data_IF_284865854413
#
_entry.id   IF_284865854413
#
_cell.length_a   1.000
_cell.length_b   1.000
_cell.length_c   1.000
_cell.angle_alpha   90.00
_cell.angle_beta   90.00
_cell.angle_gamma   90.00
#
_symmetry.space_group_name_H-M   'P 1'
#
loop_
_entity.id
_entity.type
_entity.pdbx_description
1 polymer ?
#
# COMPACT_ATOMS: atom_id res chain seq x y z
N UNK A 1 -2.95 12.98 -29.53
CA UNK A 1 -1.98 12.60 -30.09
C UNK A 1 -2.22 11.58 -31.11
N UNK A 2 -2.07 10.86 -32.36
CA UNK A 2 -2.04 9.42 -32.89
C UNK A 2 -1.30 7.99 -32.01
N UNK A 3 -1.76 7.47 -31.56
CA UNK A 3 -1.36 6.11 -30.92
C UNK A 3 0.06 5.98 -31.63
N UNK A 4 0.28 5.88 -32.86
CA UNK A 4 1.09 5.91 -34.00
C UNK A 4 1.74 6.66 -33.67
N UNK A 5 2.55 8.11 -33.23
CA UNK A 5 3.37 9.12 -33.04
C UNK A 5 4.26 8.01 -32.33
N UNK A 6 3.68 7.58 -31.03
CA UNK A 6 4.23 7.32 -29.83
C UNK A 6 4.91 5.49 -29.90
N UNK A 7 4.45 4.74 -31.00
CA UNK A 7 5.00 4.23 -31.55
C UNK A 7 6.12 3.71 -32.27
N UNK A 8 6.13 4.76 -33.24
CA UNK A 8 7.36 5.31 -33.98
C UNK A 8 8.60 5.69 -33.10
N UNK A 9 8.51 6.54 -32.11
CA UNK A 9 9.51 7.05 -31.27
C UNK A 9 9.99 5.83 -30.45
N UNK A 10 8.76 5.04 -29.78
CA UNK A 10 9.49 3.72 -29.25
C UNK A 10 9.97 2.78 -29.97
N UNK A 11 10.34 2.65 -31.36
CA UNK A 11 10.86 1.98 -31.82
C UNK A 11 12.45 2.76 -32.46
N UNK A 12 12.67 3.56 -32.50
CA UNK A 12 13.67 4.36 -32.52
C UNK A 12 14.52 4.21 -30.78
N UNK A 13 13.90 4.25 -29.95
CA UNK A 13 14.58 3.90 -28.66
C UNK A 13 14.96 2.34 -27.95
N UNK A 14 14.18 1.31 -29.15
CA UNK A 14 14.77 -0.07 -28.65
C UNK A 14 16.13 -0.18 -29.43
N UNK A 15 16.37 0.59 -30.68
CA UNK A 15 16.91 0.24 -31.09
C UNK A 15 18.58 1.04 -30.91
N UNK A 16 18.13 2.23 -30.25
CA UNK A 16 19.68 2.97 -29.31
C UNK A 16 18.69 3.30 -27.95
N UNK A 17 18.49 3.14 -26.76
CA UNK A 17 18.65 2.90 -25.53
C UNK A 17 18.99 4.37 -25.10
N UNK A 18 18.08 5.09 -24.83
CA UNK A 18 19.07 6.72 -24.23
C UNK A 18 17.71 6.69 -22.98
N UNK A 19 18.02 7.12 -21.49
CA UNK A 19 17.24 6.90 -20.87
C UNK A 19 16.42 8.26 -20.04
N UNK A 20 17.02 9.55 -20.81
CA UNK A 20 16.43 10.52 -20.87
C UNK A 20 15.10 10.78 -21.75
N UNK A 21 15.17 9.94 -22.69
CA UNK A 21 14.32 10.08 -23.88
C UNK A 21 12.92 9.28 -23.87
N UNK A 22 13.53 7.91 -23.18
CA UNK A 22 12.99 7.00 -22.44
C UNK A 22 11.90 7.37 -20.89
N UNK A 23 12.28 8.09 -21.02
CA UNK A 23 11.39 8.77 -19.19
C UNK A 23 10.89 10.30 -20.08
N UNK A 24 11.26 10.70 -21.01
CA UNK A 24 10.52 11.46 -21.40
C UNK A 24 9.43 11.07 -22.36
N UNK A 25 9.42 9.71 -22.98
CA UNK A 25 8.29 9.14 -23.85
C UNK A 25 7.43 8.54 -23.17
N UNK A 26 7.86 8.22 -22.19
CA UNK A 26 6.84 7.38 -20.67
C UNK A 26 6.12 8.20 -20.11
N UNK A 27 6.55 9.64 -19.86
CA UNK A 27 5.54 10.36 -19.27
C UNK A 27 4.50 11.42 -20.13
N UNK A 28 4.95 11.49 -21.21
CA UNK A 28 4.21 11.63 -22.33
C UNK A 28 3.05 10.81 -22.51
N UNK A 29 3.34 9.19 -22.79
CA UNK A 29 2.58 8.71 -23.32
C UNK A 29 1.54 7.97 -21.12
N UNK A 30 1.98 8.42 -20.17
CA UNK A 30 1.46 7.93 -19.36
C UNK A 30 0.47 9.21 -19.34
N UNK A 31 0.75 10.71 -19.45
CA UNK A 31 -0.34 11.73 -19.39
C UNK A 31 -1.12 11.74 -20.07
N UNK A 32 -0.68 11.42 -21.53
CA UNK A 32 -1.69 11.32 -22.58
C UNK A 32 -3.14 10.29 -22.23
N UNK A 33 -2.71 9.31 -21.69
CA UNK A 33 -3.65 8.27 -21.30
C UNK A 33 -4.83 9.06 -19.96
N UNK A 34 -4.44 9.25 -18.81
CA UNK A 34 -4.57 9.99 -18.27
C UNK A 34 -5.77 11.47 -18.46
N UNK A 35 -4.76 12.07 -18.67
CA UNK A 35 -5.84 13.23 -19.75
C UNK A 35 -7.04 13.04 -20.36
N UNK A 36 -6.53 12.29 -21.32
CA UNK A 36 -8.01 11.38 -22.55
C UNK A 36 -9.19 10.73 -21.61
N UNK A 37 -8.47 10.04 -20.63
CA UNK A 37 -9.62 9.24 -19.90
C UNK A 37 -10.24 10.67 -18.76
N UNK A 38 -9.59 11.13 -17.96
CA UNK A 38 -10.56 12.32 -17.45
C UNK A 38 -11.15 13.41 -18.38
N UNK A 39 -10.65 13.59 -19.10
CA UNK A 39 -11.51 14.79 -20.04
C UNK A 39 -12.35 14.03 -21.21
N UNK A 40 -12.60 12.67 -21.52
CA UNK A 40 -13.31 11.97 -22.46
C UNK A 40 -13.80 10.59 -22.36
N UNK A 41 -13.51 10.01 -20.99
CA UNK A 41 -13.32 8.41 -20.42
C UNK A 41 -12.79 7.57 -21.32
N UNK A 42 -11.94 8.14 -22.71
CA UNK A 42 -11.32 7.32 -23.32
C UNK A 42 -9.83 6.12 -22.71
N UNK A 43 -10.79 5.19 -22.41
CA UNK A 43 -9.44 3.86 -22.28
C UNK A 43 -8.49 3.37 -23.20
N UNK A 44 -7.97 4.43 -23.41
CA UNK A 44 -6.80 4.08 -24.43
C UNK A 44 -6.07 2.93 -24.54
N UNK A 45 -6.23 1.52 -24.69
CA UNK A 45 -5.65 -0.16 -24.39
C UNK A 45 -3.74 0.03 -24.90
N UNK A 46 -3.42 1.25 -25.89
CA UNK A 46 -2.34 1.19 -26.75
C UNK A 46 -0.82 2.13 -26.04
N UNK A 47 -1.80 2.83 -25.32
CA UNK A 47 -0.59 3.91 -23.91
C UNK A 47 -0.53 2.91 -22.95
N UNK A 48 -1.03 1.79 -22.46
CA UNK A 48 -0.76 0.51 -21.41
C UNK A 48 -0.10 0.02 -22.33
N UNK A 49 -0.22 -0.55 -23.27
CA UNK A 49 0.57 -1.74 -23.79
C UNK A 49 1.75 -1.17 -24.30
N UNK A 50 2.05 -0.25 -24.71
CA UNK A 50 3.60 0.67 -24.73
C UNK A 50 3.91 1.17 -23.21
N UNK A 51 3.78 1.95 -22.45
CA UNK A 51 4.14 1.54 -21.02
C UNK A 51 5.02 0.20 -20.43
N UNK A 52 3.97 -0.69 -20.64
CA UNK A 52 4.08 -2.16 -20.23
C UNK A 52 5.50 -2.80 -21.20
N UNK A 53 5.03 -2.96 -22.43
CA UNK A 53 6.69 -2.76 -23.10
C UNK A 53 7.96 -1.84 -22.62
N UNK A 54 7.95 -1.20 -22.76
CA UNK A 54 9.16 0.03 -22.16
C UNK A 54 9.36 -0.48 -20.44
N UNK A 55 8.79 -0.87 -19.78
CA UNK A 55 9.03 -1.75 -18.27
C UNK A 55 9.60 -2.93 -18.54
N UNK A 56 9.36 -3.66 -19.79
CA UNK A 56 9.81 -5.16 -19.80
C UNK A 56 10.98 -5.72 -21.17
N UNK A 57 11.31 -4.40 -22.08
CA UNK A 57 12.01 -4.64 -23.07
C UNK A 57 13.62 -4.97 -23.12
N UNK A 58 13.99 -3.78 -21.90
CA UNK A 58 15.45 -3.97 -21.69
C UNK A 58 15.91 -4.71 -21.08
N UNK A 59 17.34 -5.28 -21.29
CA UNK A 59 18.39 -6.75 -20.70
C UNK A 59 18.71 -5.50 -19.17
N UNK A 60 19.03 -4.88 -19.41
CA UNK A 60 19.18 -3.90 -18.33
C UNK A 60 17.87 -2.87 -17.23
N UNK A 61 17.62 -3.57 -16.15
CA UNK A 61 16.32 -3.57 -15.24
C UNK A 61 16.52 -1.59 -15.29
N UNK A 62 17.40 -0.88 -15.01
CA UNK A 62 17.33 0.41 -14.51
C UNK A 62 16.63 1.41 -15.52
N UNK A 63 16.60 0.52 -17.09
CA UNK A 63 16.08 1.41 -18.37
C UNK A 63 14.59 1.06 -17.93
N UNK A 64 14.18 -0.32 -17.64
CA UNK A 64 12.84 -0.87 -17.37
C UNK A 64 12.02 -0.34 -16.50
N UNK A 65 12.98 0.45 -15.14
CA UNK A 65 11.74 0.88 -14.30
C UNK A 65 11.62 2.22 -14.25
N UNK A 66 12.21 2.91 -15.52
CA UNK A 66 11.76 4.34 -16.13
C UNK A 66 10.53 3.81 -16.40
N UNK A 67 9.93 3.63 -17.36
CA UNK A 67 8.98 3.18 -17.71
C UNK A 67 7.66 2.43 -16.24
N UNK A 68 7.98 1.87 -15.65
CA UNK A 68 7.65 1.13 -14.53
C UNK A 68 7.61 2.25 -13.62
N UNK A 69 8.30 2.87 -12.86
CA UNK A 69 7.67 3.82 -12.32
C UNK A 69 6.77 4.92 -12.48
N UNK A 70 7.05 5.76 -14.18
CA UNK A 70 5.97 6.24 -14.59
C UNK A 70 4.48 5.73 -14.83
N UNK A 71 4.14 3.93 -15.18
CA UNK A 71 3.23 3.79 -15.02
C UNK A 71 2.41 3.36 -13.66
N UNK A 72 3.41 3.50 -12.27
CA UNK A 72 2.65 3.54 -11.11
C UNK A 72 2.69 4.47 -10.54
N UNK A 73 3.81 5.76 -10.95
CA UNK A 73 3.72 6.92 -9.99
C UNK A 73 2.88 7.81 -11.01
N UNK A 74 2.42 7.92 -12.22
CA UNK A 74 1.44 8.69 -12.70
C UNK A 74 0.12 8.12 -13.40
N UNK A 75 0.28 7.12 -13.95
CA UNK A 75 -1.64 5.69 -13.98
C UNK A 75 -1.84 5.83 -12.91
N UNK A 76 -1.23 4.66 -12.06
CA UNK A 76 -1.83 3.66 -11.05
C UNK A 76 -1.85 4.26 -9.80
N UNK A 77 -1.24 5.51 -9.61
CA UNK A 77 -1.57 6.05 -8.31
C UNK A 77 -2.63 7.28 -8.59
N UNK A 78 -2.87 7.87 -9.40
CA UNK A 78 -3.55 8.73 -9.77
C UNK A 78 -5.04 7.85 -9.89
N UNK A 79 -5.23 6.66 -10.32
CA UNK A 79 -6.60 6.07 -10.62
C UNK A 79 -6.74 5.40 -9.06
N UNK A 80 -5.41 5.29 -8.27
CA UNK A 80 -6.44 5.07 -7.10
C UNK A 80 -6.28 6.09 -5.60
N UNK A 81 -5.83 7.34 -5.90
CA UNK A 81 -6.17 8.45 -4.96
C UNK A 81 -7.28 8.95 -4.72
N UNK A 82 -8.38 8.86 -6.37
CA UNK A 82 -9.37 9.71 -6.72
C UNK A 82 -10.30 8.98 -5.74
N UNK A 83 -10.65 8.09 -5.39
CA UNK A 83 -11.83 7.26 -4.07
C UNK A 83 -13.24 7.46 -5.05
N UNK A 84 -13.23 7.82 -6.64
CA UNK A 84 -14.08 7.33 -7.51
C UNK A 84 -14.60 6.08 -7.76
N UNK A 85 -16.03 6.03 -8.27
CA UNK A 85 -15.94 4.36 -8.55
C UNK A 85 -15.28 4.19 -10.04
N UNK A 86 -15.67 5.41 -11.09
CA UNK A 86 -15.28 4.93 -12.25
C UNK A 86 -13.73 4.96 -12.46
N UNK A 87 -13.04 5.38 -11.37
CA UNK A 87 -11.64 4.99 -11.66
C UNK A 87 -11.06 3.90 -10.94
N UNK A 88 -11.99 3.29 -9.85
CA UNK A 88 -11.69 1.94 -9.90
C UNK A 88 -12.11 1.31 -10.55
N UNK A 89 -13.20 1.01 -11.07
CA UNK A 89 -13.01 0.29 -12.38
C UNK A 89 -12.35 0.15 -13.95
N UNK A 90 -11.73 1.39 -14.23
CA UNK A 90 -10.63 1.80 -15.12
C UNK A 90 -9.16 1.25 -14.29
N UNK A 91 -9.01 1.15 -12.93
CA UNK A 91 -7.73 0.76 -12.43
C UNK A 91 -7.95 -0.92 -12.83
N UNK A 92 -9.31 -1.68 -11.93
CA UNK A 92 -8.98 -3.01 -12.61
C UNK A 92 -9.00 -3.27 -13.86
N UNK A 93 -9.52 -2.47 -14.66
CA UNK A 93 -9.38 -2.81 -16.46
C UNK A 93 -7.66 -2.79 -16.86
N UNK A 94 -7.00 -1.93 -16.18
CA UNK A 94 -6.03 -1.60 -16.54
C UNK A 94 -4.93 -2.47 -15.84
N UNK A 95 -5.17 -3.19 -14.88
CA UNK A 95 -4.52 -4.18 -14.34
C UNK A 95 -4.65 -5.35 -14.79
N UNK A 96 -5.75 -5.49 -15.47
CA UNK A 96 -5.91 -6.64 -16.16
C UNK A 96 -5.49 -7.17 -17.23
N UNK A 97 -5.61 -5.76 -18.21
CA UNK A 97 -4.34 -5.83 -19.34
C UNK A 97 -3.34 -6.13 -18.85
N UNK A 98 -2.33 -5.22 -17.67
CA UNK A 98 -1.16 -5.43 -17.30
C UNK A 98 -0.74 -6.77 -17.07
N UNK A 99 -1.70 -7.44 -16.13
CA UNK A 99 -1.92 -8.90 -16.20
C UNK A 99 -1.34 -9.55 -17.18
N UNK A 100 -2.41 -9.14 -18.17
CA UNK A 100 -2.87 -10.45 -19.77
C UNK A 100 -1.25 -9.91 -20.61
N UNK A 101 -0.65 -8.55 -20.06
CA UNK A 101 0.38 -8.48 -20.98
C UNK A 101 1.72 -9.21 -20.47
N UNK A 102 2.30 -9.26 -19.31
CA UNK A 102 2.85 -10.06 -18.25
C UNK A 102 2.91 -11.69 -18.29
N UNK A 103 1.54 -12.22 -18.92
CA UNK A 103 0.80 -13.68 -19.63
C UNK A 103 1.80 -14.04 -20.60
N UNK A 104 2.03 -12.92 -21.17
CA UNK A 104 2.57 -13.21 -22.97
C UNK A 104 4.00 -13.45 -22.61
N UNK A 105 4.93 -12.70 -21.80
CA UNK A 105 6.50 -12.02 -22.27
C UNK A 105 7.30 -13.58 -21.21
N UNK A 106 8.02 -14.16 -21.10
CA UNK A 106 8.54 -15.60 -20.85
C UNK A 106 8.89 -15.46 -19.24
N UNK A 107 8.83 -14.48 -18.37
CA UNK A 107 9.12 -14.43 -17.24
C UNK A 107 7.43 -14.33 -16.86
N UNK A 108 6.63 -13.77 -17.11
CA UNK A 108 5.11 -14.38 -16.70
C UNK A 108 4.37 -15.89 -16.90
N UNK A 109 5.48 -17.01 -17.31
CA UNK A 109 5.10 -18.35 -17.65
C UNK A 109 4.44 -18.69 -16.41
N UNK A 110 5.27 -18.82 -14.39
CA UNK A 110 4.38 -19.25 -13.77
C UNK A 110 3.19 -18.47 -13.37
N UNK A 111 2.80 -16.93 -13.44
CA UNK A 111 1.76 -16.37 -13.66
C UNK A 111 0.43 -17.26 -14.38
N UNK A 112 1.12 -16.87 -15.45
CA UNK A 112 0.08 -17.40 -16.23
C UNK A 112 -0.62 -19.12 -16.10
N UNK A 113 0.46 -20.11 -15.77
CA UNK A 113 0.12 -21.23 -15.40
C UNK A 113 -0.93 -21.42 -13.91
N UNK A 114 -0.72 -20.20 -13.04
CA UNK A 114 -1.60 -20.09 -11.88
C UNK A 114 -3.12 -19.69 -12.15
N UNK A 115 -2.51 -18.45 -13.16
CA UNK A 115 -3.96 -18.21 -12.88
C UNK A 115 -5.11 -18.96 -13.86
N UNK A 116 -4.86 -20.36 -14.62
CA UNK A 116 -5.17 -21.22 -15.42
C UNK A 116 -5.58 -22.03 -14.19
N UNK A 117 -4.65 -22.38 -13.31
CA UNK A 117 -5.61 -23.36 -11.68
C UNK A 117 -6.84 -22.96 -11.37
N UNK A 118 -6.36 -21.41 -11.33
CA UNK A 118 -8.04 -20.74 -10.68
C UNK A 118 -9.20 -20.64 -11.68
N UNK A 119 -8.68 -21.55 -13.09
CA UNK A 119 -9.88 -20.92 -14.31
C UNK A 119 -9.97 -19.60 -14.83
N UNK A 120 -8.98 -18.95 -14.85
CA UNK A 120 -9.16 -17.43 -14.91
C UNK A 120 -7.72 -17.44 -16.37
N UNK A 121 -8.36 -17.70 -17.60
CA UNK A 121 -7.89 -17.38 -19.14
C UNK A 121 -7.53 -16.62 -19.75
N UNK A 122 -8.42 -15.60 -19.47
CA UNK A 122 -8.58 -14.58 -20.49
C UNK A 122 -8.14 -13.29 -19.54
N UNK A 123 -8.05 -12.37 -19.94
CA UNK A 123 -8.04 -10.43 -19.28
C UNK A 123 -9.36 -10.43 -18.87
N UNK A 124 -10.91 -10.95 -19.48
CA UNK A 124 -12.05 -10.73 -19.46
C UNK A 124 -12.49 -11.17 -18.03
N UNK A 125 -11.92 -12.54 -17.93
CA UNK A 125 -12.27 -13.47 -16.73
C UNK A 125 -12.03 -12.65 -15.45
N UNK A 126 -10.55 -12.10 -15.48
CA UNK A 126 -10.13 -11.64 -14.42
C UNK A 126 -10.73 -10.51 -14.13
N UNK A 127 -11.13 -9.48 -15.17
CA UNK A 127 -11.67 -8.45 -15.11
C UNK A 127 -13.31 -8.97 -14.62
N UNK A 128 -13.78 -9.62 -15.12
CA UNK A 128 -15.33 -10.21 -14.40
C UNK A 128 -15.53 -10.70 -13.11
N UNK A 129 -14.16 -11.42 -12.75
CA UNK A 129 -13.96 -11.90 -11.12
C UNK A 129 -14.02 -11.02 -10.32
N UNK A 130 -12.95 -9.42 -10.35
CA UNK A 130 -13.07 -8.50 -9.26
C UNK A 130 -14.07 -7.27 -9.52
N UNK A 131 -14.50 -7.37 -10.73
CA UNK A 131 -16.20 -6.54 -10.71
C UNK A 131 -17.11 -6.98 -10.04
N UNK A 132 -17.07 -8.66 -9.82
CA UNK A 132 -18.15 -9.54 -9.15
C UNK A 132 -18.29 -9.62 -7.93
N UNK A 133 -16.91 -9.87 -7.46
CA UNK A 133 -16.05 -9.20 -6.25
C UNK A 133 -16.80 -8.20 -5.38
N UNK A 134 -16.58 -7.06 -6.51
CA UNK A 134 -16.85 -5.66 -5.74
C UNK A 134 -18.34 -5.27 -5.97
N UNK A 135 -19.31 -5.50 -6.68
CA UNK A 135 -20.34 -5.29 -6.56
C UNK A 135 -20.96 -6.27 -6.22
N UNK A 136 -21.14 -7.43 -5.67
CA UNK A 136 -21.52 -8.32 -4.98
C UNK A 136 -21.89 -7.77 -3.21
N UNK A 137 -23.23 -7.27 -2.99
CA UNK A 137 -23.18 -6.77 -1.15
C UNK A 137 -22.35 -7.88 0.11
N UNK A 138 -22.06 -7.43 0.56
CA UNK A 138 -21.24 -7.81 1.70
C UNK A 138 -22.27 -9.06 1.97
N UNK A 139 -21.83 -9.88 2.46
CA UNK A 139 -22.62 -10.96 2.84
C UNK A 139 -22.37 -11.57 4.17
N UNK A 140 -23.43 -11.84 5.31
CA UNK A 140 -22.66 -12.79 6.65
C UNK A 140 -22.24 -13.85 5.97
N UNK A 141 -20.97 -13.77 6.93
CA UNK A 141 -20.01 -15.74 6.84
C UNK A 141 -20.83 -16.40 6.74
N UNK A 142 -20.91 -18.05 6.47
CA UNK A 142 -21.88 -19.11 6.37
C UNK A 142 -21.33 -19.30 8.06
N UNK A 143 -22.52 -20.12 9.01
CA UNK A 143 -22.09 -20.75 10.08
C UNK A 143 -21.29 -21.76 10.23
N UNK A 144 -21.36 -22.39 8.41
CA UNK A 144 -20.60 -23.39 8.59
C UNK A 144 -18.84 -23.02 8.76
N UNK A 145 -18.42 -21.94 8.40
CA UNK A 145 -17.09 -21.58 8.22
C UNK A 145 -16.47 -21.14 9.96
N UNK A 146 -15.74 -22.36 10.20
CA UNK A 146 -15.00 -22.34 11.31
C UNK A 146 -13.75 -22.48 11.29
N UNK A 147 -13.21 -21.20 10.77
CA UNK A 147 -11.67 -20.94 10.61
C UNK A 147 -10.90 -21.11 12.04
N UNK A 148 -9.86 -22.03 11.65
CA UNK A 148 -8.38 -22.30 12.75
C UNK A 148 -8.21 -21.35 12.89
N UNK A 149 -7.37 -20.65 11.15
CA UNK A 149 -6.58 -20.15 10.81
C UNK A 149 -7.37 -18.60 10.02
N UNK A 150 -7.16 -17.17 10.34
CA UNK A 150 -7.64 -16.28 9.32
C UNK A 150 -6.34 -15.62 8.75
N UNK A 151 -6.34 -15.13 7.72
CA UNK A 151 -4.82 -14.25 7.26
C UNK A 151 -5.66 -13.21 6.78
N UNK A 152 -4.72 -12.55 7.18
CA UNK A 152 -4.95 -10.75 7.08
C UNK A 152 -4.04 -9.99 6.14
N UNK A 153 -4.73 -9.52 4.70
CA UNK A 153 -3.19 -9.20 4.10
C UNK A 153 -2.86 -7.41 4.33
N UNK A 154 -1.97 -7.44 4.90
CA UNK A 154 -1.46 -5.83 4.80
C UNK A 154 -1.73 -5.10 3.58
N UNK A 155 -1.96 -3.79 3.67
CA UNK A 155 -1.97 -2.62 2.52
C UNK A 155 -0.56 -2.15 1.97
N UNK A 156 0.45 -2.50 2.44
CA UNK A 156 1.49 -2.12 2.54
C UNK A 156 1.92 -0.98 2.66
N UNK A 157 1.13 -0.43 3.92
CA UNK A 157 1.56 1.07 4.30
C UNK A 157 1.20 1.48 5.81
N UNK A 158 1.61 1.35 6.39
CA UNK A 158 1.69 1.40 8.39
C UNK A 158 0.21 2.15 8.50
N UNK A 159 0.32 3.27 8.10
CA UNK A 159 -0.93 4.36 8.36
C UNK A 159 -2.52 3.67 7.71
N UNK A 160 -2.66 2.96 6.90
CA UNK A 160 -3.61 1.93 6.79
C UNK A 160 -3.80 0.62 7.02
N UNK A 161 -2.43 -0.11 7.87
CA UNK A 161 -2.72 -1.04 8.54
C UNK A 161 -3.27 -0.80 10.15
N UNK A 162 -2.57 0.67 10.20
CA UNK A 162 -3.64 0.95 11.82
C UNK A 162 -4.68 1.19 11.21
N UNK A 163 -5.18 1.66 10.29
CA UNK A 163 -6.75 2.62 10.46
C UNK A 163 -7.54 1.05 10.13
N UNK A 164 -6.88 0.12 9.43
CA UNK A 164 -8.36 -0.35 8.66
C UNK A 164 -7.64 -2.37 8.99
N UNK A 165 -6.18 -2.50 8.75
CA UNK A 165 -5.83 -3.75 8.91
C UNK A 165 -5.98 -4.09 10.59
N UNK A 166 -6.11 -3.65 11.84
CA UNK A 166 -5.48 -3.33 13.01
C UNK A 166 -7.21 -3.18 13.72
N UNK A 167 -8.37 -3.02 12.95
CA UNK A 167 -10.02 -2.73 12.94
C UNK A 167 -10.16 -4.49 12.49
N UNK A 168 -9.16 -5.09 11.30
CA UNK A 168 -9.60 -6.49 10.89
C UNK A 168 -9.11 -6.93 12.01
N UNK A 169 -8.25 -7.09 12.71
CA UNK A 169 -7.66 -8.49 13.74
C UNK A 169 -8.37 -7.93 15.02
N UNK A 170 -9.08 -7.15 15.70
CA UNK A 170 -9.81 -6.90 16.65
C UNK A 170 -10.88 -7.31 16.71
N UNK A 171 -11.83 -7.28 15.62
CA UNK A 171 -13.12 -7.69 15.64
C UNK A 171 -13.12 -9.02 15.06
N UNK A 172 -12.28 -9.70 14.12
CA UNK A 172 -12.59 -10.95 13.96
C UNK A 172 -11.35 -11.88 15.42
N UNK A 173 -10.70 -11.48 16.07
CA UNK A 173 -10.04 -12.23 17.46
C UNK A 173 -11.23 -11.96 18.16
N UNK A 174 -12.29 -10.98 18.93
CA UNK A 174 -13.52 -11.50 19.09
C UNK A 174 -14.55 -12.31 18.74
N UNK A 175 -14.43 -12.37 17.37
CA UNK A 175 -15.73 -13.41 16.91
C UNK A 175 -15.52 -14.88 16.57
N UNK A 176 -13.83 -14.86 16.73
CA UNK A 176 -13.62 -15.93 16.57
C UNK A 176 -12.18 -16.73 17.56
N UNK A 177 -12.46 -16.39 18.33
CA UNK A 177 -11.45 -16.19 20.16
C UNK A 177 -10.24 -17.59 19.61
N UNK A 178 -10.79 -18.97 19.44
CA UNK A 178 -10.02 -20.22 19.04
C UNK A 178 -8.75 -20.03 17.79
N UNK A 179 -9.22 -18.81 17.08
CA UNK A 179 -8.58 -18.44 15.93
C UNK A 179 -7.18 -17.98 15.56
N UNK A 180 -6.43 -18.81 14.62
CA UNK A 180 -5.07 -18.30 14.82
C UNK A 180 -5.07 -17.15 14.20
N UNK A 181 -4.94 -15.63 14.12
CA UNK A 181 -4.91 -14.49 13.55
C UNK A 181 -3.29 -14.17 12.48
N UNK A 182 -3.13 -14.18 11.37
CA UNK A 182 -2.17 -14.08 10.50
C UNK A 182 -2.08 -12.93 9.82
N UNK A 183 -1.37 -11.87 9.97
CA UNK A 183 -1.27 -10.79 9.07
C UNK A 183 0.24 -10.63 8.06
N UNK A 184 -0.30 -10.97 7.10
CA UNK A 184 0.81 -11.22 5.70
C UNK A 184 1.36 -9.94 5.40
N UNK A 185 2.64 -9.27 5.65
CA UNK A 185 3.08 -8.08 5.49
C UNK A 185 4.13 -7.88 5.44
N UNK A 186 5.02 -6.90 5.63
CA UNK A 186 6.27 -6.34 5.93
C UNK A 186 6.49 -6.78 7.17
N UNK A 187 7.71 -7.00 7.07
CA UNK A 187 8.42 -7.39 8.76
C UNK A 187 8.58 -6.11 9.57
N UNK A 188 8.24 -4.75 9.34
CA UNK A 188 8.20 -3.88 10.05
C UNK A 188 6.99 -3.77 11.05
N UNK A 189 5.51 -4.53 10.16
CA UNK A 189 4.32 -4.72 10.98
C UNK A 189 4.49 -5.42 12.32
N UNK A 190 5.68 -6.54 12.53
CA UNK A 190 6.40 -6.53 14.03
C UNK A 190 6.49 -5.32 15.15
N UNK A 191 6.60 -4.60 14.70
CA UNK A 191 6.66 -2.85 15.41
C UNK A 191 5.42 -2.62 15.95
N UNK A 192 4.06 -3.01 15.00
CA UNK A 192 2.93 -2.37 15.59
C UNK A 192 1.70 -3.59 15.87
N UNK A 193 1.91 -4.58 15.76
CA UNK A 193 1.36 -5.93 16.04
C UNK A 193 2.13 -6.89 17.12
N UNK A 194 2.91 -6.17 17.97
CA UNK A 194 3.83 -7.07 18.71
C UNK A 194 2.91 -8.72 19.45
N UNK A 195 3.75 -9.19 20.11
CA UNK A 195 3.47 -10.68 20.61
C UNK A 195 2.38 -10.32 21.65
N UNK A 196 2.51 -9.37 22.39
CA UNK A 196 1.08 -9.55 23.41
C UNK A 196 -0.36 -8.99 22.39
N UNK A 197 -0.22 -8.77 21.24
CA UNK A 197 -1.43 -8.87 20.34
C UNK A 197 -2.16 -10.02 20.07
N UNK A 198 -1.31 -10.77 20.44
CA UNK A 198 -2.08 -12.55 19.72
C UNK A 198 -2.10 -12.84 18.67
N UNK A 199 -1.50 -11.40 17.74
CA UNK A 199 -1.56 -11.95 16.30
C UNK A 199 -0.11 -12.38 15.65
N UNK A 200 0.04 -12.84 14.80
CA UNK A 200 1.33 -12.91 14.03
C UNK A 200 1.22 -12.25 12.91
N UNK A 201 2.75 -11.97 12.62
CA UNK A 201 2.70 -11.53 11.41
C UNK A 201 3.83 -12.26 10.47
N UNK A 202 3.15 -12.86 9.58
CA UNK A 202 3.90 -13.14 8.63
C UNK A 202 4.72 -12.34 7.70
N UNK A 203 5.98 -12.74 7.34
CA UNK A 203 6.60 -11.62 6.51
C UNK A 203 6.99 -11.64 5.16
N UNK A 204 6.24 -11.05 4.41
CA UNK A 204 6.31 -10.89 2.58
C UNK A 204 6.36 -9.61 1.91
N UNK A 205 7.75 -9.35 1.54
CA UNK A 205 8.47 -8.09 1.25
C UNK A 205 7.43 -7.51 0.08
N UNK A 206 7.36 -6.55 -0.21
CA UNK A 206 6.89 -5.66 -0.95
C UNK A 206 7.53 -4.51 -1.58
N UNK A 207 8.63 -4.89 -3.01
CA UNK A 207 9.24 -4.29 -3.13
C UNK A 207 8.54 -2.64 -3.85
N UNK A 208 8.51 -1.41 -3.11
CA UNK A 208 8.05 -0.14 -3.57
C UNK A 208 8.26 0.38 -4.50
N UNK A 209 10.14 0.51 -4.60
CA UNK A 209 10.78 0.75 -5.92
C UNK A 209 11.07 -0.24 -7.33
N UNK A 210 10.77 -1.41 -6.97
CA UNK A 210 10.60 -2.52 -8.07
C UNK A 210 10.38 -2.10 -9.12
N UNK A 211 10.46 -3.29 -10.31
CA UNK A 211 10.33 -2.75 -11.87
C UNK A 211 8.59 -3.73 -11.65
N UNK A 212 8.24 -3.65 -13.09
CA UNK A 212 7.19 -3.99 -13.35
C UNK A 212 6.89 -5.48 -12.86
N UNK A 213 7.62 -6.49 -13.92
CA UNK A 213 7.49 -8.40 -13.44
C UNK A 213 7.54 -8.27 -11.88
N UNK A 214 8.64 -7.62 -10.99
CA UNK A 214 9.11 -7.60 -9.80
C UNK A 214 7.58 -7.66 -8.78
N UNK A 215 6.61 -6.35 -9.17
CA UNK A 215 5.37 -5.99 -8.82
C UNK A 215 3.88 -6.82 -8.81
N UNK A 216 4.73 -7.51 -9.89
CA UNK A 216 3.94 -8.87 -9.78
C UNK A 216 4.02 -10.46 -9.31
N UNK A 217 5.52 -10.60 -9.35
CA UNK A 217 6.06 -11.78 -8.63
C UNK A 217 5.59 -11.95 -7.12
N UNK A 218 5.37 -10.39 -6.59
CA UNK A 218 4.96 -10.68 -5.47
C UNK A 218 3.53 -11.52 -4.84
N UNK A 219 3.12 -11.69 -5.97
CA UNK A 219 1.41 -12.25 -6.22
C UNK A 219 2.39 -14.49 -5.94
N UNK A 220 3.34 -14.40 -6.48
CA UNK A 220 3.68 -15.60 -6.56
C UNK A 220 3.80 -15.74 -5.40
N UNK A 221 4.51 -15.20 -4.78
CA UNK A 221 5.38 -15.59 -3.29
C UNK A 221 4.09 -16.00 -2.73
N UNK A 222 3.18 -14.85 -2.78
CA UNK A 222 2.24 -14.78 -1.40
C UNK A 222 0.80 -15.93 -1.81
N UNK A 223 1.37 -16.81 -2.80
CA UNK A 223 0.06 -17.52 -3.32
C UNK A 223 0.94 -18.89 -2.70
N UNK A 224 2.44 -18.98 -2.77
CA UNK A 224 3.16 -20.10 -2.14
C UNK A 224 2.74 -19.88 -0.41
N UNK A 225 3.17 -18.65 -0.07
CA UNK A 225 2.86 -18.92 1.32
C UNK A 225 1.80 -18.95 2.53
N UNK A 226 0.69 -18.29 1.23
CA UNK A 226 -0.72 -18.93 1.97
C UNK A 226 -1.02 -20.36 1.30
N UNK A 227 -0.77 -20.59 0.31
CA UNK A 227 -0.53 -22.46 0.05
C UNK A 227 0.09 -22.95 1.46
N UNK A 228 0.88 -22.55 1.72
CA UNK A 228 2.02 -23.12 3.09
C UNK A 228 1.31 -23.87 4.48
N UNK A 229 0.51 -22.04 4.60
CA UNK A 229 -0.06 -21.89 5.88
C UNK A 229 -1.13 -22.60 5.96
N UNK A 230 -2.17 -22.98 5.00
CA UNK A 230 -3.80 -23.55 4.68
C UNK A 230 -3.77 -25.11 4.35
N UNK A 231 -2.09 -25.72 3.68
CA UNK A 231 -1.99 -27.26 3.30
C UNK A 231 -2.55 -27.94 4.02
N UNK A 232 -2.92 -28.17 5.63
CA UNK A 232 -3.11 -29.17 6.00
C UNK A 232 -4.70 -28.55 6.54
N UNK A 233 -5.17 -27.81 6.33
CA UNK A 233 -6.94 -26.96 6.21
C UNK A 233 -7.73 -27.25 5.74
N UNK A 234 -9.21 -27.90 5.80
CA UNK A 234 -10.22 -27.75 5.02
C UNK A 234 -10.83 -26.92 4.50
N UNK A 235 -11.32 -26.73 3.19
CA UNK A 235 -12.30 -25.20 2.76
C UNK A 235 -12.92 -24.61 4.26
N UNK A 236 -13.20 -24.89 5.33
CA UNK A 236 -14.36 -24.54 6.82
C UNK A 236 -13.24 -24.03 7.70
N UNK A 237 -12.21 -24.31 7.68
CA UNK A 237 -11.01 -23.90 8.44
C UNK A 237 -9.83 -23.11 8.65
N UNK A 238 -9.93 -22.46 7.46
CA UNK A 238 -10.02 -21.08 7.06
C UNK A 238 -10.64 -20.07 6.19
N UNK A 239 -9.79 -18.71 6.61
CA UNK A 239 -10.50 -17.58 6.00
C UNK A 239 -9.83 -16.75 5.65
N UNK A 240 -9.34 -15.69 4.14
CA UNK A 240 -8.75 -14.91 3.85
C UNK A 240 -9.36 -13.28 3.77
N UNK A 241 -9.00 -12.40 4.87
CA UNK A 241 -9.43 -10.57 4.57
C UNK A 241 -8.50 -10.34 3.68
N UNK A 242 -8.88 -9.65 3.03
CA UNK A 242 -8.50 -8.85 1.96
C UNK A 242 -8.98 -6.96 1.90
N UNK A 243 -8.09 -6.40 2.64
CA UNK A 243 -8.67 -5.17 2.93
C UNK A 243 -8.33 -4.42 1.86
N UNK A 244 -8.76 -4.69 0.42
CA UNK A 244 -7.77 -4.19 -0.36
C UNK A 244 -5.99 -3.94 -0.73
N UNK A 245 -5.61 -5.28 -0.93
CA UNK A 245 -4.22 -5.27 -0.10
C UNK A 245 -3.57 -5.02 -1.91
N UNK A 246 -2.60 -4.50 -1.40
CA UNK A 246 -1.40 -3.97 -2.91
C UNK A 246 -1.08 -5.67 -3.23
N UNK A 247 -0.62 -6.48 -2.60
CA UNK A 247 -0.05 -7.61 -2.51
C UNK A 247 -1.56 -8.85 -4.08
N UNK A 248 -2.48 -8.33 -3.84
CA UNK A 248 -3.23 -9.04 -4.87
C UNK A 248 -3.52 -7.83 -5.77
N UNK A 249 -2.89 -6.69 -5.99
CA UNK A 249 -2.93 -5.86 -6.52
C UNK A 249 -4.59 -4.95 -6.54
N UNK A 250 -4.66 -5.32 -5.71
CA UNK A 250 -6.04 -4.42 -5.21
C UNK A 250 -7.38 -6.05 -5.25
N UNK A 251 -7.32 -6.87 -4.97
CA UNK A 251 -8.38 -7.51 -5.10
C UNK A 251 -8.37 -8.45 -6.82
N UNK A 252 -7.47 -7.94 -7.85
CA UNK A 252 -7.52 -8.15 -8.64
C UNK A 252 -7.18 -9.54 -9.08
N UNK A 253 -5.82 -10.15 -8.47
CA UNK A 253 -5.38 -11.60 -8.23
C UNK A 253 -6.06 -12.08 -7.48
N UNK A 254 -5.98 -13.49 -7.88
CA UNK A 254 -6.81 -14.68 -6.84
C UNK A 254 -5.81 -15.59 -5.90
N UNK A 255 -6.03 -15.67 -4.62
CA UNK A 255 -5.74 -16.51 -3.82
C UNK A 255 -6.04 -17.53 -3.23
N UNK A 256 -7.82 -17.95 -3.02
CA UNK A 256 -8.05 -19.15 -3.03
C UNK A 256 -9.38 -19.08 -3.47
N UNK A 257 -10.66 -20.14 -3.38
CA UNK A 257 -11.63 -19.84 -3.56
C UNK A 257 -12.48 -18.79 -3.58
N UNK A 258 -13.87 -18.31 -3.64
CA UNK A 258 -14.24 -16.87 -3.26
C UNK A 258 -15.13 -17.14 -2.09
N UNK A 259 -15.44 -18.50 -1.54
CA UNK A 259 -15.90 -18.93 -0.51
C UNK A 259 -15.16 -18.70 0.69
N UNK A 260 -13.91 -18.36 0.73
CA UNK A 260 -12.90 -18.56 1.73
C UNK A 260 -12.50 -17.28 1.50
N UNK A 261 -12.68 -16.13 1.16
CA UNK A 261 -11.88 -15.10 0.34
C UNK A 261 -13.09 -14.06 0.74
N UNK A 262 -12.83 -12.76 1.61
CA UNK A 262 -13.54 -11.72 1.71
C UNK A 262 -12.95 -10.76 1.39
N UNK A 263 -13.04 -9.80 0.78
CA UNK A 263 -12.35 -8.29 -0.17
C UNK A 263 -12.84 -7.21 0.60
N UNK A 264 -12.73 -6.11 1.48
CA UNK A 264 -13.11 -5.06 1.33
C UNK A 264 -13.29 -3.83 0.55
N UNK A 265 -13.90 -3.39 -0.42
CA UNK A 265 -14.22 -2.60 -1.36
C UNK A 265 -13.95 -1.05 -0.51
N UNK A 266 -12.69 -0.80 -0.18
CA UNK A 266 -12.31 0.35 0.48
C UNK A 266 -12.33 1.79 -0.28
N UNK A 267 -12.64 1.63 -1.67
CA UNK A 267 -12.61 2.75 -2.56
C UNK A 267 -14.03 3.17 -3.59
N UNK A 268 -15.03 2.57 -3.27
CA UNK A 268 -16.03 2.52 -4.38
C UNK A 268 -17.49 1.41 -3.59
N UNK A 269 -17.85 1.48 -2.87
CA UNK A 269 -18.69 0.90 -2.48
C UNK A 269 -20.38 1.98 -2.02
N UNK A 270 -21.38 1.82 -3.11
CA UNK A 270 -22.09 2.26 -3.19
C UNK A 270 -22.98 2.40 -1.88
N UNK A 271 -23.36 3.49 -1.39
CA UNK A 271 -24.44 3.75 0.10
C UNK A 271 -23.20 3.96 1.06
N UNK A 272 -22.03 3.93 1.10
CA UNK A 272 -21.02 3.93 2.00
C UNK A 272 -21.24 5.55 2.66
N UNK A 273 -21.28 6.23 3.66
CA UNK A 273 -21.16 7.46 4.01
C UNK A 273 -19.84 8.10 3.48
N UNK A 274 -19.44 8.82 2.85
CA UNK A 274 -18.76 9.76 2.14
C UNK A 274 -17.84 10.41 2.69
N UNK A 275 -18.51 10.66 4.36
CA UNK A 275 -17.11 11.44 5.64
C UNK A 275 -16.83 10.49 6.17
N UNK A 276 -16.86 8.85 5.93
CA UNK A 276 -16.70 8.35 7.12
C UNK A 276 -15.42 7.83 6.98
N UNK A 277 -15.25 7.61 8.25
CA UNK A 277 -12.80 7.19 8.23
C UNK A 277 -13.14 6.06 8.07
N UNK A 278 -11.89 5.32 7.45
CA UNK A 278 -11.60 4.23 6.94
C UNK A 278 -12.02 3.03 8.15
N UNK A 279 -11.42 3.45 9.61
CA UNK A 279 -12.30 2.65 10.45
C UNK A 279 -13.83 2.30 10.60
N UNK A 280 -14.33 3.98 10.26
CA UNK A 280 -15.94 3.48 10.06
C UNK A 280 -15.94 2.31 8.90
N UNK A 281 -15.49 3.16 8.09
CA UNK A 281 -15.92 1.65 6.76
C UNK A 281 -15.61 0.30 7.19
N UNK A 282 -14.37 0.43 7.55
CA UNK A 282 -13.72 -1.28 7.86
C UNK A 282 -15.09 -2.01 8.95
N UNK A 283 -15.18 -1.05 10.12
CA UNK A 283 -16.44 -1.66 11.03
C UNK A 283 -17.80 -1.97 10.48
N UNK A 284 -17.85 -0.95 9.39
CA UNK A 284 -19.34 -1.29 8.88
C UNK A 284 -19.46 -2.30 7.97
N UNK A 285 -18.12 -2.46 7.49
CA UNK A 285 -18.31 -3.74 6.34
C UNK A 285 -17.87 -5.14 7.55
N UNK A 286 -17.24 -4.93 8.60
CA UNK A 286 -17.22 -6.12 9.50
C UNK A 286 -18.40 -6.55 10.39
N UNK A 287 -19.85 -5.68 10.42
CA UNK A 287 -21.01 -5.55 10.74
C UNK A 287 -21.99 -6.81 10.03
N UNK A 288 -21.55 -5.93 8.31
CA UNK A 288 -22.05 -7.04 7.22
C UNK A 288 -21.72 -8.77 6.95
N UNK A 289 -20.24 -8.74 7.45
CA UNK A 289 -19.89 -10.24 7.20
C UNK A 289 -19.73 -11.09 8.83
N UNK A 290 -19.68 -10.43 9.52
CA UNK A 290 -19.22 -11.20 11.28
C UNK A 290 -21.45 -10.73 11.61
N UNK A 291 -21.93 -10.01 11.18
CA UNK A 291 -23.28 -9.91 12.27
C UNK A 291 -23.22 -9.78 13.12
N UNK A 292 -21.86 -8.96 13.85
CA UNK A 292 -22.44 -8.07 14.97
C UNK A 292 -21.63 -6.85 14.57
N UNK A 293 -22.18 -5.84 15.61
CA UNK A 293 -22.01 -4.39 15.07
C UNK A 293 -21.19 -3.66 16.41
N UNK A 294 -20.09 -4.56 17.06
CA UNK A 294 -19.24 -3.87 18.14
C UNK A 294 -18.24 -2.88 16.77
N UNK A 295 -17.76 -1.95 17.38
CA UNK A 295 -16.93 -1.18 17.46
C UNK A 295 -15.62 -0.73 17.85
N UNK A 296 -14.94 -1.59 16.86
CA UNK A 296 -13.07 -1.07 17.38
C UNK A 296 -12.21 0.07 16.78
N UNK A 297 -11.60 0.43 17.72
CA UNK A 297 -10.73 1.83 17.37
C UNK A 297 -9.40 1.17 16.45
N UNK A 298 -8.90 2.05 15.55
CA UNK A 298 -7.48 1.96 15.45
C UNK A 298 -6.43 1.46 16.14
N UNK A 299 -5.78 0.47 16.46
CA UNK A 299 -4.80 0.47 17.51
C UNK A 299 -3.47 -0.53 17.22
N UNK A 300 -2.91 -0.01 17.95
CA UNK A 300 -1.21 -0.79 17.67
C UNK A 300 -0.81 -1.12 19.18
N UNK A 301 -0.45 -2.36 18.55
CA UNK A 301 0.38 -3.18 20.15
C UNK A 301 2.17 -2.91 20.16
N UNK A 302 2.68 -1.44 20.45
CA UNK A 302 3.55 -1.62 20.55
C UNK A 302 4.58 -2.62 21.25
N UNK A 303 6.13 -2.90 21.40
CA UNK A 303 6.77 -3.82 21.96
C UNK A 303 6.55 -3.55 23.16
N UNK A 304 6.93 -4.03 24.45
CA UNK A 304 7.63 -3.68 25.84
C UNK A 304 8.82 -2.96 26.12
N UNK A 305 9.72 -2.85 24.81
CA UNK A 305 11.03 -2.06 25.19
C UNK A 305 11.07 -1.16 24.47
N UNK A 306 9.72 -0.68 23.29
CA UNK A 306 9.69 0.34 23.16
C UNK A 306 9.10 1.51 23.82
N UNK A 307 8.08 0.80 24.53
CA UNK A 307 7.32 1.38 25.74
C UNK A 307 8.22 2.22 26.38
N UNK A 308 9.02 1.37 27.47
CA UNK A 308 10.10 1.46 28.18
C UNK A 308 11.14 2.54 27.77
N UNK A 309 11.85 2.59 26.18
CA UNK A 309 12.20 3.71 25.42
C UNK A 309 11.60 5.01 25.50
N UNK A 310 10.60 5.11 25.19
CA UNK A 310 9.89 6.10 25.13
C UNK A 310 9.42 6.60 26.53
N UNK A 311 9.20 6.23 27.17
CA UNK A 311 8.85 6.51 28.69
C UNK A 311 10.08 7.61 29.46
N UNK A 312 11.90 6.70 29.26
CA UNK A 312 12.62 7.14 29.51
C UNK A 312 13.22 8.19 28.58
N UNK A 313 12.67 8.25 27.19
CA UNK A 313 12.62 9.45 26.18
C UNK A 313 11.95 10.84 26.75
N UNK A 314 10.70 10.77 27.14
CA UNK A 314 10.02 11.81 28.24
C UNK A 314 10.05 12.20 29.35
N UNK A 315 10.77 11.14 30.23
CA UNK A 315 11.23 11.71 31.71
C UNK A 315 12.45 12.43 30.66
N UNK A 316 13.78 12.14 29.75
CA UNK A 316 14.75 13.11 30.15
C UNK A 316 14.07 14.10 29.14
N UNK A 317 13.40 14.95 28.11
CA UNK A 317 13.17 15.94 27.88
C UNK A 317 12.03 16.42 28.56
N UNK A 318 11.05 15.61 29.58
CA UNK A 318 10.31 16.85 30.04
C UNK A 318 9.78 16.00 31.99
N UNK A 319 10.79 16.35 32.08
CA UNK A 319 11.26 15.27 33.87
C UNK A 319 9.95 15.67 34.43
N UNK A 320 9.09 16.98 34.92
CA UNK A 320 8.23 17.49 35.87
C UNK A 320 6.99 16.84 34.97
N UNK A 321 6.69 16.96 33.84
CA UNK A 321 5.89 16.58 33.04
C UNK A 321 4.93 17.26 32.84
N UNK A 322 5.38 18.62 32.90
CA UNK A 322 4.54 19.91 32.54
C UNK A 322 4.48 20.65 31.14
N UNK A 323 4.94 19.46 29.93
CA UNK A 323 5.46 20.50 28.81
C UNK A 323 3.83 19.62 27.77
N UNK A 324 3.21 19.96 27.14
CA UNK A 324 2.69 19.65 26.00
C UNK A 324 3.36 19.30 25.07
N UNK A 325 3.60 17.77 24.72
CA UNK A 325 4.62 17.47 23.88
C UNK A 325 3.49 16.91 22.31
N UNK A 326 4.04 17.60 21.64
CA UNK A 326 3.82 16.84 20.03
C UNK A 326 4.59 16.61 19.37
N UNK A 327 4.60 15.29 18.71
CA UNK A 327 4.99 14.69 17.72
C UNK A 327 4.33 14.91 16.50
N UNK A 328 5.42 15.36 15.72
CA UNK A 328 4.86 16.29 13.90
C UNK A 328 5.61 14.97 13.30
N UNK A 329 5.00 14.53 12.13
CA UNK A 329 5.81 13.95 10.98
C UNK A 329 4.97 14.83 9.53
N UNK A 330 5.89 15.33 9.15
CA UNK A 330 6.03 16.22 7.71
C UNK A 330 6.41 15.49 6.39
N UNK A 331 6.87 14.08 6.54
CA UNK A 331 7.50 13.60 5.09
C UNK A 331 6.36 12.72 4.22
N UNK A 332 6.72 13.10 3.27
CA UNK A 332 6.04 12.87 2.34
C UNK A 332 5.89 11.45 1.54
N UNK A 333 6.86 10.86 1.79
CA UNK A 333 7.26 9.19 1.24
C UNK A 333 7.96 9.99 -0.12
N UNK A 334 8.61 10.56 -0.43
CA UNK A 334 9.13 11.27 -1.19
C UNK A 334 8.60 11.46 -2.72
N UNK A 335 6.88 11.96 -2.45
CA UNK A 335 5.70 12.33 -3.54
C UNK A 335 5.72 13.70 -3.03
N UNK A 336 6.60 14.68 -3.54
CA UNK A 336 6.41 16.31 -3.00
C UNK A 336 4.99 17.09 -3.96
N UNK A 337 3.97 16.11 -4.30
CA UNK A 337 2.36 16.54 -4.75
C UNK A 337 1.82 16.66 -3.73
N UNK A 338 2.25 15.63 -2.30
CA UNK A 338 1.82 15.30 -0.88
C UNK A 338 2.09 16.75 -0.17
N UNK A 339 2.90 17.03 -0.32
CA UNK A 339 3.41 18.29 0.09
C UNK A 339 2.58 19.72 0.28
N UNK A 340 2.28 20.40 1.80
CA UNK A 340 1.74 21.64 1.10
C UNK A 340 2.72 22.77 1.13
N UNK A 341 2.76 23.53 -0.10
CA UNK A 341 3.74 24.22 -0.55
C UNK A 341 3.77 25.39 0.37
N UNK A 342 5.36 26.42 -0.08
CA UNK A 342 5.90 27.29 0.86
C UNK A 342 6.28 26.81 2.02
N UNK A 343 5.99 27.95 2.92
CA UNK A 343 6.19 28.43 4.05
C UNK A 343 5.17 27.65 5.17
N UNK A 344 4.65 26.84 4.48
CA UNK A 344 2.82 26.23 6.08
C UNK A 344 3.76 25.12 6.92
N UNK A 345 4.96 24.26 6.59
CA UNK A 345 5.36 23.58 7.69
C UNK A 345 6.10 24.54 8.87
N UNK A 346 6.95 25.52 7.97
CA UNK A 346 7.58 26.41 9.29
C UNK A 346 6.98 27.23 10.00
N UNK A 347 5.25 28.02 9.36
CA UNK A 347 4.60 28.35 10.30
C UNK A 347 3.73 27.76 11.16
N UNK A 348 3.66 26.59 10.69
CA UNK A 348 3.23 25.53 11.62
C UNK A 348 4.13 25.16 13.27
N UNK A 349 5.45 25.11 12.97
CA UNK A 349 6.38 24.66 13.52
C UNK A 349 6.19 25.64 14.35
N UNK A 350 6.50 27.05 13.94
CA UNK A 350 7.07 27.87 15.17
C UNK A 350 5.66 28.24 15.45
N UNK A 351 4.46 28.44 15.47
CA UNK A 351 3.09 28.91 16.40
C UNK A 351 2.92 27.80 16.87
N UNK A 352 3.00 26.58 16.83
CA UNK A 352 2.91 25.49 17.79
C UNK A 352 3.84 25.42 18.84
N UNK A 353 5.34 26.20 18.79
CA UNK A 353 6.27 26.34 19.68
C UNK A 353 6.12 27.80 20.39
N UNK A 354 5.54 28.69 19.63
CA UNK A 354 5.53 29.55 20.38
C UNK A 354 4.24 29.64 21.73
N UNK A 355 3.55 28.34 21.79
CA UNK A 355 2.64 28.22 22.76
C UNK A 355 3.43 27.65 24.44
N UNK A 356 2.61 28.41 24.98
CA UNK A 356 3.62 27.94 26.63
C UNK A 356 3.57 26.42 26.63
N UNK A 357 5.01 26.08 27.02
CA UNK A 357 5.15 24.55 27.75
C UNK A 357 5.14 24.04 26.67
N UNK A 358 5.38 24.33 25.06
CA UNK A 358 5.28 23.33 24.24
C UNK A 358 6.67 22.45 23.77
N UNK A 359 6.21 21.51 23.62
CA UNK A 359 8.04 20.66 22.91
C UNK A 359 7.05 19.75 21.89
N UNK A 360 8.48 20.40 20.57
CA UNK A 360 8.05 18.96 19.29
C UNK A 360 9.16 18.24 19.07
N UNK A 361 8.32 16.96 18.86
CA UNK A 361 9.58 15.53 18.60
C UNK A 361 9.07 15.63 17.33
N UNK A 362 9.79 16.14 16.73
CA UNK A 362 10.01 15.91 15.06
C UNK A 362 10.31 15.01 14.37
N UNK A 363 9.97 14.34 13.51
CA UNK A 363 9.92 13.04 12.66
C UNK A 363 11.29 13.84 11.12
N UNK A 364 12.17 13.21 10.92
CA UNK A 364 13.27 14.15 10.39
C UNK A 364 13.30 13.13 9.14
N UNK A 365 12.00 12.29 8.18
CA UNK A 365 11.99 12.01 7.27
C UNK A 365 12.91 10.69 6.53
N UNK A 366 12.65 9.86 5.64
CA UNK A 366 13.33 8.96 5.25
C UNK A 366 13.85 9.39 4.15
N UNK A 367 15.67 9.67 4.04
CA UNK A 367 15.77 9.58 2.56
C UNK A 367 16.41 11.10 2.80
N UNK A 368 17.18 11.57 1.63
CA UNK A 368 17.92 12.95 1.45
C UNK A 368 17.12 14.32 1.79
N UNK A 369 16.08 14.22 0.57
CA UNK A 369 15.32 15.22 0.71
C UNK A 369 14.37 15.87 1.92
N UNK A 370 13.78 14.50 1.98
CA UNK A 370 13.16 15.18 3.60
C UNK A 370 13.88 15.56 4.96
N UNK A 371 15.13 14.66 4.47
CA UNK A 371 16.25 14.97 5.75
C UNK A 371 16.51 16.60 5.59
N UNK A 372 17.25 17.22 4.49
CA UNK A 372 17.54 18.57 4.06
C UNK A 372 16.22 18.96 4.56
N UNK A 373 15.28 19.09 3.70
CA UNK A 373 13.57 19.22 4.57
C UNK A 373 13.66 19.97 6.10
N UNK A 374 13.56 18.48 6.99
CA UNK A 374 13.77 18.69 8.30
C UNK A 374 14.73 19.02 8.82
N UNK A 375 16.30 19.28 8.14
CA UNK A 375 16.99 20.36 8.71
C UNK A 375 16.72 21.61 8.73
N UNK A 376 16.38 22.01 7.65
CA UNK A 376 15.53 23.49 7.50
C UNK A 376 14.57 24.03 7.98
N UNK A 377 13.53 22.92 8.46
CA UNK A 377 13.03 23.40 9.70
C UNK A 377 13.44 23.19 10.70
N UNK A 378 14.42 23.01 11.64
CA UNK A 378 15.12 22.73 12.68
C UNK A 378 15.89 24.14 12.75
N UNK A 379 16.59 24.59 11.60
CA UNK A 379 17.24 25.75 11.28
C UNK A 379 16.46 27.05 12.07
N UNK A 380 15.15 27.29 10.90
CA UNK A 380 14.14 28.16 11.09
C UNK A 380 13.58 27.96 12.80
N UNK A 381 13.44 26.94 13.48
CA UNK A 381 13.62 26.66 14.81
C UNK A 381 14.76 27.70 15.87
N UNK A 382 15.67 27.22 15.36
CA UNK A 382 17.23 27.73 16.10
C UNK A 382 16.70 29.32 15.80
N UNK A 383 17.10 30.08 14.87
CA UNK A 383 16.84 31.29 14.51
C UNK A 383 15.42 31.81 15.25
N UNK A 384 14.54 31.57 15.64
CA UNK A 384 13.49 32.01 16.54
C UNK A 384 14.20 31.79 17.79
N UNK A 385 15.07 31.09 18.31
CA UNK A 385 15.61 30.85 19.92
C UNK A 385 14.96 29.75 20.11
N UNK A 386 15.04 28.88 19.51
CA UNK A 386 14.21 27.56 20.21
C UNK A 386 15.36 26.50 20.09
N UNK A 387 15.54 25.96 21.19
CA UNK A 387 17.00 24.77 21.71
C UNK A 387 15.84 23.47 20.61
N UNK A 388 16.96 23.26 19.79
CA UNK A 388 17.03 21.93 19.23
C UNK A 388 18.04 21.32 19.31
N UNK A 389 17.62 20.29 18.82
CA UNK A 389 18.35 18.68 18.81
C UNK A 389 17.78 17.58 18.41
N UNK A 390 19.13 16.33 17.96
CA UNK A 390 18.80 15.48 17.01
C UNK A 390 19.20 14.56 18.15
N UNK A 391 17.93 13.34 18.36
CA UNK A 391 17.94 12.40 19.22
C UNK A 391 18.29 10.88 18.22
N UNK A 392 19.45 10.60 18.24
CA UNK A 392 19.56 9.05 17.40
C UNK A 392 19.15 7.76 17.90
N UNK A 393 17.35 8.39 19.13
CA UNK A 393 16.62 7.22 18.86
C UNK A 393 16.01 6.38 18.26
N UNK A 394 16.22 7.09 16.61
CA UNK A 394 16.09 6.03 15.52
C UNK A 394 16.97 5.08 14.95
N UNK A 395 18.18 4.97 15.69
CA UNK A 395 19.02 4.03 15.76
C UNK A 395 18.53 2.33 16.14
N UNK A 396 17.69 2.35 15.89
CA UNK A 396 16.72 0.88 16.66
C UNK A 396 16.15 0.67 14.94
N UNK A 397 17.72 -0.39 14.05
CA UNK A 397 18.24 -0.92 12.88
C UNK A 397 18.69 -0.04 12.00
N UNK A 398 19.70 0.40 12.34
CA UNK A 398 20.86 0.62 11.70
C UNK A 398 21.78 -0.79 11.34
N UNK A 399 21.63 -1.62 12.04
CA UNK A 399 22.34 -2.66 11.73
C UNK A 399 21.77 -3.90 10.66
N UNK A 400 20.66 -3.37 10.24
CA UNK A 400 20.18 -4.79 9.29
C UNK A 400 19.95 -3.75 7.80
N UNK A 401 20.79 -2.90 7.15
CA UNK A 401 21.16 -2.18 6.17
C UNK A 401 22.62 -2.26 5.54
N UNK A 402 23.60 -2.31 6.89
CA UNK A 402 24.92 -2.73 6.14
C UNK A 402 25.37 -4.28 5.52
N UNK A 403 24.38 -5.15 5.54
CA UNK A 403 24.30 -6.29 4.65
C UNK A 403 23.42 -6.79 3.57
N UNK A 404 23.61 -5.91 2.65
CA UNK A 404 23.11 -5.52 1.17
C UNK A 404 23.92 -4.90 0.39
N UNK A 405 25.43 -4.66 0.43
CA UNK A 405 26.26 -4.23 -0.66
C UNK A 405 26.45 -5.88 -2.09
#
# INVERSE_FOLDING_TARGET
>A
MKSNYYQEQWQELRESADSQHLDSLAKRVASSFIDRYYYSDEYNREHIHLLCEMATHFADESLNQIAARTLFGTVIERLCDDFEELQTETYNRLICQVVNYLCHIPEGKEMKSELYSFHLRTEEQLYQRIESIRLTPDRKLSGIVRPKKILILSRVTIGADVAITSVICQRVAQFYPDAEIVVIGNGKLKQIFACESNIQVHELNYARRGGLVEKFQIWLQLLTEVRRIIANLSPVEFLILDPDSRLTQLGVLPLVPLPNYRFFNSRGKQGTSKHASMAQLTNQWLDNILGNKEFCYPKVWPIASNLQSAEQFRLKIDPNKNSTIITVNLGVGGNERKRVQGEFEKELLLTLLNEPNTKIVLDLGFGYQEREQSSSLLQAAQEAGVTTGENPHSLISRDAISALN
#
